data_IF_676553462828
#
_entry.id   IF_676553462828
#
_cell.length_a   1.000
_cell.length_b   1.000
_cell.length_c   1.000
_cell.angle_alpha   90.00
_cell.angle_beta   90.00
_cell.angle_gamma   90.00
#
_symmetry.space_group_name_H-M   'P 1'
#
loop_
_entity.id
_entity.type
_entity.pdbx_description
1 polymer ?
#
# COMPACT_ATOMS: atom_id res chain seq x y z
N UNK A 1 4.80 12.69 -40.87
CA UNK A 1 5.38 12.02 -40.27
C UNK A 1 5.59 13.18 -38.82
N UNK A 2 4.78 12.73 -37.75
CA UNK A 2 5.12 14.21 -37.28
C UNK A 2 4.87 13.75 -35.39
N UNK A 3 5.86 13.45 -35.03
CA UNK A 3 6.06 12.92 -33.23
C UNK A 3 5.14 13.91 -32.37
N UNK A 4 4.13 12.97 -32.01
CA UNK A 4 3.14 13.42 -30.57
C UNK A 4 4.27 13.07 -29.51
N UNK A 5 4.99 14.17 -29.22
CA UNK A 5 5.38 13.82 -27.85
C UNK A 5 4.10 13.78 -26.91
N UNK A 6 3.91 13.13 -25.71
CA UNK A 6 3.02 12.98 -25.12
C UNK A 6 3.83 13.38 -23.53
N UNK A 7 3.31 14.83 -23.49
CA UNK A 7 3.46 14.97 -21.98
C UNK A 7 2.85 14.08 -20.90
N UNK A 8 3.13 13.69 -19.63
CA UNK A 8 2.94 13.12 -18.56
C UNK A 8 2.70 14.71 -17.65
N UNK A 9 1.20 14.72 -17.57
CA UNK A 9 0.96 15.75 -16.72
C UNK A 9 1.43 15.06 -15.26
N UNK A 10 2.20 15.20 -14.28
CA UNK A 10 1.80 15.22 -13.14
C UNK A 10 0.76 16.15 -12.48
N UNK A 11 -0.14 15.88 -11.81
CA UNK A 11 -1.15 16.83 -10.35
C UNK A 11 0.43 16.80 -9.10
N UNK A 12 0.11 17.87 -8.27
CA UNK A 12 0.89 18.34 -7.20
C UNK A 12 0.81 17.48 -5.96
N UNK A 13 -0.01 16.35 -6.09
CA UNK A 13 -0.03 15.43 -4.75
C UNK A 13 0.40 14.56 -5.09
N UNK A 14 1.35 14.39 -6.56
CA UNK A 14 1.85 12.60 -6.36
C UNK A 14 1.03 11.65 -6.97
N UNK A 15 -0.11 12.11 -7.60
CA UNK A 15 -0.64 10.76 -7.84
C UNK A 15 -0.89 10.84 -9.54
N UNK A 16 0.02 9.63 -10.13
CA UNK A 16 -0.30 9.29 -11.28
C UNK A 16 -1.36 8.66 -11.86
N UNK A 17 -2.34 9.73 -11.95
CA UNK A 17 -3.53 9.04 -12.37
C UNK A 17 -3.10 8.81 -14.26
N UNK A 18 -3.30 7.22 -14.36
CA UNK A 18 -3.74 6.49 -15.77
C UNK A 18 -4.37 7.36 -16.49
N UNK A 19 -3.52 7.75 -17.79
CA UNK A 19 -5.16 8.28 -18.77
C UNK A 19 -5.42 7.62 -19.34
N UNK A 20 -6.73 7.57 -19.83
CA UNK A 20 -7.98 6.45 -19.61
C UNK A 20 -7.99 5.56 -21.21
N UNK A 21 -6.38 5.82 -21.54
CA UNK A 21 -6.50 4.71 -22.97
C UNK A 21 -4.97 3.98 -22.53
N UNK A 22 -4.51 3.94 -22.00
CA UNK A 22 -3.21 3.24 -21.99
C UNK A 22 -2.34 2.40 -20.51
N UNK A 23 -2.74 3.27 -19.75
CA UNK A 23 -2.30 2.96 -18.74
C UNK A 23 -2.71 1.01 -17.90
N UNK A 24 -1.87 0.61 -18.15
CA UNK A 24 -2.06 -0.78 -16.97
C UNK A 24 -2.25 -0.82 -15.55
N UNK A 25 -0.99 0.20 -14.99
CA UNK A 25 -1.06 0.21 -13.79
C UNK A 25 -1.56 1.49 -12.99
N UNK A 26 -2.09 1.51 -11.43
CA UNK A 26 -2.38 2.58 -10.75
C UNK A 26 -1.42 2.17 -9.70
N UNK A 27 -0.64 3.48 -9.49
CA UNK A 27 0.22 3.30 -8.20
C UNK A 27 0.02 4.58 -7.15
N UNK A 28 -0.68 5.05 -5.90
CA UNK A 28 -0.94 6.13 -5.21
C UNK A 28 -0.26 6.15 -3.83
N UNK A 29 -0.10 7.31 -3.03
CA UNK A 29 0.12 7.47 -1.84
C UNK A 29 -1.28 8.09 -1.40
N UNK A 30 -2.05 7.48 -0.45
CA UNK A 30 -2.88 8.59 0.13
C UNK A 30 -2.40 9.11 1.65
N UNK A 31 -3.07 10.19 1.35
CA UNK A 31 -3.31 11.20 3.05
C UNK A 31 -3.96 10.27 3.83
N UNK A 32 -3.64 10.48 5.00
CA UNK A 32 -4.60 10.45 6.14
C UNK A 32 -5.89 10.72 6.50
N UNK A 33 -6.57 11.62 5.87
CA UNK A 33 -8.12 11.44 5.17
C UNK A 33 -8.46 10.97 4.25
N UNK A 34 -7.75 10.11 3.00
CA UNK A 34 -8.21 9.75 2.04
C UNK A 34 -9.17 8.21 2.25
N UNK A 35 -9.76 7.83 1.87
CA UNK A 35 -9.75 6.56 1.45
C UNK A 35 -9.52 5.60 0.49
N UNK A 36 -9.59 4.69 0.47
CA UNK A 36 -9.26 3.55 -0.53
C UNK A 36 -10.50 3.32 -1.57
N UNK A 37 -9.83 3.59 -2.95
CA UNK A 37 -11.15 3.31 -3.67
C UNK A 37 -11.60 1.83 -4.34
N UNK A 38 -11.06 1.10 -3.10
CA UNK A 38 -11.12 -0.47 -3.66
C UNK A 38 -11.82 -0.94 -4.39
N UNK A 39 -13.46 -0.99 -4.67
CA UNK A 39 -14.48 -1.29 -5.68
C UNK A 39 -14.37 -0.44 -7.07
N UNK A 40 -14.07 0.99 -7.06
CA UNK A 40 -13.36 1.43 -8.25
C UNK A 40 -12.33 0.59 -8.83
N UNK A 41 -11.64 0.74 -8.30
CA UNK A 41 -9.81 -0.82 -8.58
C UNK A 41 -10.72 -1.60 -9.17
N UNK A 42 -11.10 -2.29 -8.56
CA UNK A 42 -11.58 -3.56 -8.97
C UNK A 42 -12.10 -3.53 -10.15
N UNK A 43 -12.94 -2.00 -10.01
CA UNK A 43 -14.11 -2.71 -11.43
C UNK A 43 -12.86 -2.06 -13.05
N UNK A 44 -11.87 -1.45 -12.45
CA UNK A 44 -11.13 -1.00 -12.93
C UNK A 44 -9.81 -2.49 -13.94
N UNK A 45 -9.57 -2.68 -12.77
CA UNK A 45 -8.84 -3.42 -13.17
C UNK A 45 -9.47 -5.08 -13.36
N UNK A 46 -10.99 -5.05 -13.37
CA UNK A 46 -11.82 -6.30 -14.41
C UNK A 46 -11.90 -5.79 -15.72
N UNK A 47 -11.97 -4.39 -15.99
CA UNK A 47 -12.14 -3.58 -17.07
C UNK A 47 -13.26 -4.24 -17.91
N UNK A 48 -13.45 -4.06 -18.83
CA UNK A 48 -13.83 -4.21 -20.19
C UNK A 48 -13.27 -5.41 -21.11
N UNK A 49 -12.29 -6.07 -20.54
CA UNK A 49 -10.78 -6.88 -21.23
C UNK A 49 -11.26 -8.27 -20.94
N UNK A 50 -12.07 -9.06 -22.32
CA UNK A 50 -13.10 -10.29 -21.81
C UNK A 50 -11.51 -11.30 -21.31
N UNK A 51 -10.39 -11.01 -21.65
CA UNK A 51 -9.31 -11.69 -21.48
C UNK A 51 -9.22 -11.98 -19.67
N UNK A 52 -9.63 -10.99 -19.06
CA UNK A 52 -9.52 -10.56 -17.90
C UNK A 52 -9.98 -11.58 -16.41
N UNK A 53 -9.68 -12.71 -16.70
CA UNK A 53 -10.47 -14.13 -16.04
C UNK A 53 -10.60 -14.67 -14.61
N UNK A 54 -9.32 -13.63 -14.08
CA UNK A 54 -9.16 -13.60 -12.44
C UNK A 54 -8.73 -12.42 -12.00
N UNK A 55 -9.65 -11.51 -10.62
CA UNK A 55 -8.65 -10.64 -10.09
C UNK A 55 -8.74 -11.36 -8.68
N UNK A 56 -7.26 -11.01 -8.03
CA UNK A 56 -6.89 -11.31 -7.02
C UNK A 56 -7.26 -9.64 -6.37
N UNK A 57 -7.51 -9.01 -5.06
CA UNK A 57 -7.19 -8.48 -4.60
C UNK A 57 -6.71 -8.78 -2.70
N UNK A 58 -5.61 -7.91 -2.58
CA UNK A 58 -4.76 -7.76 -0.69
C UNK A 58 -5.31 -6.85 -0.25
N UNK A 59 -5.38 -6.91 1.02
CA UNK A 59 -5.86 -5.63 1.91
C UNK A 59 -4.45 -6.48 3.15
N UNK A 60 -3.42 -5.20 3.40
CA UNK A 60 -2.89 -5.19 4.67
C UNK A 60 -3.33 -4.41 5.67
N UNK A 61 -3.79 -5.17 7.10
CA UNK A 61 -4.86 -4.97 7.90
C UNK A 61 -3.51 -4.71 8.83
N UNK A 62 -3.84 -3.59 9.54
CA UNK A 62 -2.93 -3.32 10.92
C UNK A 62 -3.09 -3.82 11.76
N UNK A 63 -2.73 -5.02 12.73
CA UNK A 63 -2.78 -5.64 13.48
C UNK A 63 -3.20 -5.31 15.03
N UNK A 64 -3.78 -5.43 16.06
CA UNK A 64 -4.11 -5.13 17.32
C UNK A 64 -2.58 -5.82 18.13
N UNK A 65 -1.67 -6.33 18.05
CA UNK A 65 -0.62 -6.47 18.79
C UNK A 65 0.56 -6.24 17.54
N UNK A 66 1.55 -6.22 18.13
CA UNK A 66 3.14 -6.34 17.88
C UNK A 66 3.95 -6.95 18.61
N UNK A 67 4.97 -7.60 18.70
CA UNK A 67 5.72 -8.34 19.59
C UNK A 67 5.09 -8.46 20.92
N UNK A 68 3.57 -8.70 21.34
CA UNK A 68 3.33 -8.92 22.48
C UNK A 68 2.90 -7.73 22.96
N UNK A 69 2.60 -6.51 22.43
CA UNK A 69 2.27 -4.75 22.79
C UNK A 69 0.90 -4.70 21.66
N UNK A 70 0.01 -4.37 22.66
CA UNK A 70 -1.07 -4.23 22.20
C UNK A 70 -0.95 -2.04 21.41
N UNK A 71 -1.27 -2.53 19.94
CA UNK A 71 -1.08 -1.22 19.58
C UNK A 71 -2.83 -0.45 19.10
N UNK A 72 -2.94 0.97 19.37
CA UNK A 72 -3.87 1.47 19.09
C UNK A 72 -3.86 1.76 17.40
N UNK A 73 -2.56 1.59 16.98
CA UNK A 73 -2.25 1.68 15.62
C UNK A 73 -0.86 1.81 14.65
N UNK A 74 -0.63 1.58 13.64
CA UNK A 74 0.63 2.00 12.95
C UNK A 74 0.63 3.56 12.29
N UNK A 75 1.88 4.38 12.60
CA UNK A 75 1.96 5.61 12.06
C UNK A 75 3.40 4.85 10.77
N UNK A 76 2.04 5.29 9.65
CA UNK A 76 3.40 5.44 8.29
C UNK A 76 3.95 6.77 7.97
N UNK A 77 5.44 6.97 8.00
CA UNK A 77 6.21 7.66 7.42
C UNK A 77 6.59 7.25 6.20
N UNK A 78 6.45 8.78 4.97
CA UNK A 78 7.11 8.33 3.91
C UNK A 78 8.04 9.45 3.00
N UNK A 79 8.72 8.96 2.18
CA UNK A 79 9.09 9.77 1.11
C UNK A 79 8.68 10.35 0.36
N UNK A 80 8.15 11.44 0.41
CA UNK A 80 6.73 11.95 -0.77
C UNK A 80 7.50 12.31 -2.29
N UNK A 81 9.01 12.04 -2.34
CA UNK A 81 8.98 12.47 -3.45
C UNK A 81 9.64 11.33 -4.29
N UNK A 82 9.67 9.91 -3.42
CA UNK A 82 10.62 9.14 -4.05
C UNK A 82 9.24 7.85 -3.75
N UNK A 83 8.86 7.72 -2.66
CA UNK A 83 7.48 6.60 -2.42
C UNK A 83 6.75 6.45 -3.86
N UNK A 84 6.06 7.44 -4.54
CA UNK A 84 5.31 7.32 -5.51
C UNK A 84 5.97 6.73 -6.69
N UNK A 85 6.88 7.35 -7.09
CA UNK A 85 7.69 6.90 -8.04
C UNK A 85 8.41 5.00 -8.04
N UNK A 86 9.31 5.18 -6.89
CA UNK A 86 9.17 3.41 -6.27
C UNK A 86 7.77 2.40 -6.37
N UNK A 87 6.74 2.85 -6.13
CA UNK A 87 5.75 2.22 -6.05
C UNK A 87 4.89 1.65 -7.69
N UNK A 88 5.03 3.33 -8.29
CA UNK A 88 4.85 3.10 -9.95
C UNK A 88 5.81 1.95 -10.51
N UNK A 89 7.01 1.75 -10.41
CA UNK A 89 8.17 1.17 -10.78
C UNK A 89 8.23 -0.54 -10.08
N UNK A 90 7.40 -0.41 -9.09
CA UNK A 90 7.48 -1.87 -8.54
C UNK A 90 5.89 -2.47 -9.39
N UNK A 91 5.16 -1.51 -9.77
CA UNK A 91 4.07 -1.98 -10.77
C UNK A 91 4.61 -2.42 -12.32
N UNK A 92 5.08 -1.66 -12.65
CA UNK A 92 5.67 -1.47 -13.87
C UNK A 92 6.72 -2.87 -14.06
N UNK A 93 7.14 -3.01 -12.96
CA UNK A 93 8.21 -4.22 -12.93
C UNK A 93 7.58 -5.81 -12.92
N UNK A 94 5.80 -5.68 -12.46
CA UNK A 94 5.17 -7.02 -11.91
C UNK A 94 4.60 -7.07 -13.11
N UNK A 95 4.09 -6.02 -14.15
CA UNK A 95 3.83 -5.99 -15.32
C UNK A 95 4.36 -6.90 -16.61
N UNK A 96 5.77 -6.20 -16.18
CA UNK A 96 6.97 -6.92 -17.19
C UNK A 96 7.47 -8.66 -17.13
N UNK A 97 7.39 -9.26 -16.08
CA UNK A 97 7.28 -10.33 -15.27
C UNK A 97 6.24 -11.03 -15.49
N UNK A 98 5.27 -10.90 -15.18
CA UNK A 98 4.21 -11.88 -15.25
C UNK A 98 2.89 -11.18 -16.42
N UNK A 99 2.27 -12.17 -16.65
CA UNK A 99 1.12 -12.34 -18.30
C UNK A 99 0.05 -11.84 -16.78
N UNK A 100 -0.06 -10.46 -16.70
CA UNK A 100 -1.50 -9.51 -15.97
C UNK A 100 -1.48 -8.87 -16.92
N UNK A 101 -2.75 -8.41 -16.59
CA UNK A 101 -3.73 -7.38 -17.53
C UNK A 101 -3.21 -6.42 -16.70
N UNK A 102 -3.66 -5.92 -15.78
CA UNK A 102 -3.35 -4.44 -14.50
C UNK A 102 -3.42 -4.62 -13.68
N UNK A 103 -2.87 -4.02 -12.52
CA UNK A 103 -2.35 -3.65 -11.48
C UNK A 103 -2.61 -2.37 -10.76
N UNK A 104 -3.15 -2.50 -9.85
CA UNK A 104 -3.72 -1.27 -8.86
C UNK A 104 -2.76 -1.53 -7.22
N UNK A 105 -2.13 -0.12 -7.01
CA UNK A 105 -1.50 -0.12 -5.01
C UNK A 105 -2.22 1.01 -5.03
N UNK A 106 -2.66 1.32 -3.48
CA UNK A 106 -2.94 2.41 -2.80
C UNK A 106 -2.19 1.84 -1.42
N UNK A 107 -1.83 2.81 -1.01
CA UNK A 107 -0.85 2.93 0.44
C UNK A 107 -1.21 3.92 1.32
N UNK A 108 -1.67 3.90 2.51
CA UNK A 108 -1.95 5.13 3.63
C UNK A 108 -0.73 5.42 3.85
N UNK A 109 -0.62 6.84 4.15
CA UNK A 109 0.53 7.67 5.22
C UNK A 109 -0.02 8.45 6.09
N UNK A 110 0.51 8.57 7.62
CA UNK A 110 0.25 8.95 8.23
C UNK A 110 -0.30 7.38 9.58
N UNK A 111 -1.18 7.89 10.31
CA UNK A 111 -1.82 7.15 11.53
C UNK A 111 -3.10 6.14 10.76
N UNK A 112 -2.93 4.81 10.83
CA UNK A 112 -3.52 4.34 10.72
C UNK A 112 -4.20 3.14 11.96
N UNK A 113 -5.17 3.10 12.14
CA UNK A 113 -6.00 2.63 13.63
C UNK A 113 -5.71 1.06 13.48
N UNK A 114 -5.66 0.22 14.36
CA UNK A 114 -5.63 -1.30 14.00
C UNK A 114 -7.13 -1.66 13.47
N UNK A 115 -7.49 -3.10 12.89
CA UNK A 115 -8.03 -3.60 12.15
C UNK A 115 -8.75 -2.88 11.05
N UNK A 116 -7.82 -1.32 10.59
CA UNK A 116 -8.05 -0.90 9.14
C UNK A 116 -6.71 -1.58 8.25
N UNK A 117 -7.18 -0.99 6.90
CA UNK A 117 -6.40 -1.42 5.88
C UNK A 117 -5.14 -0.39 5.03
N UNK A 118 -3.72 -0.46 5.53
CA UNK A 118 -2.67 0.19 5.28
C UNK A 118 -2.43 0.59 3.89
N UNK A 119 -2.80 -0.83 3.24
CA UNK A 119 -2.40 -1.42 1.56
C UNK A 119 -3.43 -2.02 1.02
N UNK A 120 -3.69 -1.59 0.02
CA UNK A 120 -4.66 -2.53 -0.60
C UNK A 120 -3.94 -2.67 -2.34
N UNK A 121 -4.10 -3.87 -2.96
CA UNK A 121 -3.47 -4.25 -4.10
C UNK A 121 -4.48 -4.78 -4.69
N UNK A 122 -4.74 -4.43 -5.81
CA UNK A 122 -5.72 -5.09 -7.11
C UNK A 122 -5.02 -5.28 -8.48
N UNK A 123 -4.77 -6.95 -8.61
CA UNK A 123 -4.59 -7.53 -9.99
C UNK A 123 -5.55 -8.18 -10.37
N UNK A 124 -5.11 -7.93 -11.86
CA UNK A 124 -5.96 -8.85 -12.98
C UNK A 124 -5.45 -9.28 -13.65
N UNK A 125 -5.85 -10.79 -14.25
CA UNK A 125 -4.97 -11.49 -14.67
C UNK A 125 -5.94 -12.54 -15.70
N UNK A 126 -5.51 -13.20 -17.03
CA UNK A 126 -6.18 -14.04 -17.48
C UNK A 126 -6.88 -15.72 -16.62
N UNK A 127 -5.91 -16.03 -15.79
CA UNK A 127 -5.74 -16.95 -14.60
C UNK A 127 -5.44 -16.33 -13.17
N UNK A 128 -5.95 -16.99 -12.29
CA UNK A 128 -5.65 -16.98 -10.91
C UNK A 128 -4.02 -17.34 -10.50
N UNK A 129 -3.26 -18.02 -10.85
CA UNK A 129 -1.86 -18.10 -10.77
C UNK A 129 -1.11 -17.00 -11.23
N UNK A 130 -1.15 -16.58 -12.03
CA UNK A 130 0.27 -15.63 -12.34
C UNK A 130 -0.79 -13.70 -11.61
N UNK A 131 -2.07 -14.15 -11.04
CA UNK A 131 -2.78 -13.19 -10.11
C UNK A 131 -2.07 -13.44 -8.99
N UNK A 132 -1.75 -14.12 -8.44
CA UNK A 132 -1.25 -14.33 -7.17
C UNK A 132 -0.02 -14.05 -6.78
N UNK A 133 0.94 -14.18 -8.05
CA UNK A 133 2.14 -14.47 -7.96
C UNK A 133 2.40 -13.19 -8.43
N UNK A 134 1.84 -12.00 -9.19
CA UNK A 134 1.75 -10.99 -9.26
C UNK A 134 1.57 -10.23 -8.36
N UNK A 135 0.36 -10.35 -7.32
CA UNK A 135 -0.01 -9.84 -5.67
C UNK A 135 1.61 -10.00 -5.13
N UNK A 136 1.57 -11.06 -4.94
CA UNK A 136 2.99 -11.37 -4.04
C UNK A 136 4.38 -10.56 -4.48
N UNK A 137 4.49 -10.53 -5.49
CA UNK A 137 5.81 -10.10 -5.86
C UNK A 137 5.61 -8.50 -5.38
N UNK A 138 4.23 -7.81 -6.21
CA UNK A 138 4.20 -6.95 -5.37
C UNK A 138 4.41 -6.22 -4.23
N UNK A 139 4.06 -6.91 -3.42
CA UNK A 139 3.64 -7.17 -1.75
C UNK A 139 5.47 -6.95 -1.23
N UNK A 140 6.00 -8.03 -1.81
CA UNK A 140 7.81 -8.01 -1.46
C UNK A 140 8.51 -6.85 -2.21
N UNK A 141 8.48 -6.68 -3.25
CA UNK A 141 9.11 -5.44 -3.39
C UNK A 141 8.43 -4.02 -2.67
N UNK A 142 7.33 -4.02 -2.58
CA UNK A 142 6.85 -2.38 -1.70
C UNK A 142 7.66 -2.55 -0.59
N UNK A 143 8.09 -3.21 0.12
CA UNK A 143 8.32 -3.93 1.25
C UNK A 143 10.37 -3.58 1.35
N UNK A 144 10.76 -4.19 0.00
CA UNK A 144 12.00 -3.65 0.04
C UNK A 144 12.83 -2.54 -0.61
N UNK A 145 11.90 -1.56 -1.35
CA UNK A 145 12.37 -0.76 -2.29
C UNK A 145 11.64 0.11 -2.02
N UNK A 146 9.95 0.10 -1.61
CA UNK A 146 9.25 1.67 -1.59
C UNK A 146 9.64 2.33 -0.39
N UNK A 147 10.01 3.48 0.06
CA UNK A 147 10.43 4.35 1.27
C UNK A 147 9.61 4.80 2.05
N UNK A 148 8.68 3.65 2.81
CA UNK A 148 8.03 3.80 3.65
C UNK A 148 8.43 3.04 4.81
N UNK A 149 8.24 3.27 5.81
CA UNK A 149 8.71 3.43 7.60
C UNK A 149 7.38 3.44 8.34
N UNK A 150 7.12 2.09 8.96
CA UNK A 150 6.15 1.67 10.13
C UNK A 150 6.95 2.00 10.83
N UNK A 151 6.08 3.23 12.20
CA UNK A 151 6.30 3.20 13.40
C UNK A 151 5.16 2.54 14.27
N UNK A 152 4.71 1.55 15.45
CA UNK A 152 3.89 1.20 16.33
C UNK A 152 3.69 2.05 17.10
N UNK A 153 2.05 2.46 17.38
CA UNK A 153 1.71 3.10 18.59
C UNK A 153 1.13 2.12 19.10
N UNK A 154 1.62 2.51 20.61
CA UNK A 154 0.80 1.51 21.76
C UNK A 154 -0.24 2.18 22.64
N UNK A 155 -1.30 1.14 22.62
CA UNK A 155 -2.35 1.47 23.56
C UNK A 155 -1.93 2.52 24.60
N UNK A 156 -2.72 3.74 24.82
CA UNK A 156 -2.83 4.48 26.10
C UNK A 156 -2.44 3.65 27.37
N UNK A 157 -3.40 2.45 27.54
CA UNK A 157 -3.57 1.52 28.39
C UNK A 157 -2.23 1.01 28.57
N UNK A 158 -1.39 0.61 27.74
CA UNK A 158 -0.20 -0.88 27.57
C UNK A 158 0.98 0.34 27.65
N UNK A 159 0.96 1.70 27.52
CA UNK A 159 2.03 3.07 27.95
C UNK A 159 1.53 2.94 29.51
N UNK A 160 0.46 3.27 30.26
CA UNK A 160 0.02 3.62 31.95
C UNK A 160 0.91 2.18 32.24
N UNK A 161 0.70 1.27 32.21
CA UNK A 161 1.07 -0.52 32.21
C UNK A 161 2.61 -0.12 32.85
N UNK A 162 3.52 0.07 31.35
CA UNK A 162 5.17 0.55 31.55
C UNK A 162 5.41 1.41 32.55
N UNK A 163 4.74 2.38 32.45
CA UNK A 163 5.35 3.29 33.51
C UNK A 163 4.91 3.30 34.79
N UNK A 164 3.94 2.39 35.22
CA UNK A 164 3.25 1.92 36.44
C UNK A 164 4.54 0.88 36.30
N UNK A 165 4.64 0.12 36.11
CA UNK A 165 5.83 -0.55 36.56
C UNK A 165 7.58 -0.41 36.92
N UNK A 166 7.77 0.63 35.84
CA UNK A 166 9.31 1.14 36.44
C UNK A 166 9.15 1.77 37.53
N UNK A 167 7.90 2.45 37.64
CA UNK A 167 7.84 3.56 39.41
C UNK A 167 8.21 2.59 40.26
N UNK A 168 7.41 1.28 40.12
CA UNK A 168 7.21 -0.47 40.98
C UNK A 168 8.76 -0.88 41.17
N UNK A 169 9.92 -1.05 40.35
CA UNK A 169 10.93 -1.64 40.29
C UNK A 169 12.08 0.00 40.63
N UNK A 170 11.97 0.92 41.13
CA UNK A 170 12.84 2.16 41.40
C UNK A 170 12.73 1.99 42.74
N UNK A 171 12.40 1.35 43.58
CA UNK A 171 12.22 1.03 45.68
C UNK A 171 13.76 0.54 45.87
N UNK A 172 14.75 1.47 45.57
CA UNK A 172 16.07 0.89 46.15
C UNK A 172 15.81 0.36 47.23
N UNK A 173 16.48 -0.33 48.15
CA UNK A 173 17.11 -0.69 49.49
C UNK A 173 18.38 0.18 49.87
N UNK A 174 18.04 1.17 50.70
CA UNK A 174 18.67 1.74 51.69
C UNK A 174 19.30 0.33 52.67
#
# INVERSE_FOLDING_TARGET
MTERSKSVQSDQRGTVAPDAGSACLVARILGESESFSTETLKTWVAGDDVECGATVTFEGIVRGTEDGVALAGLRYEVHEAMAPRELAAVCADALSRYPVNRISVEHRTGFVPTDEASVVVVVGAGHRGEAFDACRYVMDEIKRRVPIWKHPVPEASTVAKAVAADVRGGAVHV
#
